data_IF_593593270395
#
_entry.id   IF_593593270395
#
_cell.length_a   1.000
_cell.length_b   1.000
_cell.length_c   1.000
_cell.angle_alpha   90.00
_cell.angle_beta   90.00
_cell.angle_gamma   90.00
#
_symmetry.space_group_name_H-M   'P 1'
#
loop_
_entity.id
_entity.type
_entity.pdbx_description
1 polymer ?
#
# COMPACT_ATOMS: atom_id res chain seq x y z
N UNK A 1 -15.81 -0.25 -1.00
CA UNK A 1 -14.76 0.19 -1.36
C UNK A 1 -14.68 1.89 -2.00
N UNK A 2 -13.47 2.78 -1.84
CA UNK A 2 -14.07 4.04 -1.71
C UNK A 2 -12.80 4.85 -2.62
N UNK A 3 -12.88 5.85 -3.57
CA UNK A 3 -12.01 6.13 -4.59
C UNK A 3 -12.28 7.65 -4.54
N UNK A 4 -11.23 8.39 -4.56
CA UNK A 4 -11.09 9.57 -5.27
C UNK A 4 -9.84 9.79 -5.88
N UNK A 5 -10.11 11.08 -7.13
CA UNK A 5 -9.05 11.17 -7.67
C UNK A 5 -8.89 12.32 -8.45
N UNK A 6 -8.18 13.36 -7.79
CA UNK A 6 -8.18 14.56 -8.35
C UNK A 6 -6.66 15.28 -8.94
N UNK A 7 -6.99 16.71 -10.01
CA UNK A 7 -6.19 17.36 -10.31
C UNK A 7 -5.96 18.44 -10.13
N UNK A 8 -4.53 19.19 -9.46
CA UNK A 8 -4.91 20.58 -8.64
C UNK A 8 -3.69 20.90 -9.29
N UNK A 9 -4.17 22.38 -10.30
CA UNK A 9 -3.03 23.37 -11.36
C UNK A 9 -2.63 24.10 -9.99
N UNK A 10 -0.76 24.58 -10.11
CA UNK A 10 -1.29 25.37 -9.19
C UNK A 10 0.17 26.35 -9.71
N UNK A 11 0.79 27.76 -9.10
CA UNK A 11 2.11 28.18 -9.84
C UNK A 11 3.13 27.60 -9.66
N UNK A 12 3.47 26.48 -8.60
CA UNK A 12 4.70 25.80 -8.39
C UNK A 12 4.38 24.21 -9.51
N UNK A 13 3.55 24.35 -10.12
CA UNK A 13 3.07 22.82 -10.53
C UNK A 13 1.92 22.03 -10.47
N UNK A 14 1.55 21.22 -11.08
CA UNK A 14 0.31 20.23 -10.85
C UNK A 14 0.57 19.29 -9.70
N UNK A 15 -0.25 19.13 -9.22
CA UNK A 15 -0.27 18.05 -8.31
C UNK A 15 -1.84 17.04 -8.83
N UNK A 16 -1.50 15.65 -8.39
CA UNK A 16 -2.63 14.42 -8.63
C UNK A 16 -2.40 13.94 -6.83
N UNK A 17 -3.67 13.71 -6.30
CA UNK A 17 -4.10 12.73 -5.48
C UNK A 17 -5.11 11.72 -6.13
N UNK A 18 -4.62 10.76 -5.75
CA UNK A 18 -5.55 9.64 -5.82
C UNK A 18 -5.27 8.73 -3.96
N UNK A 19 -7.09 8.69 -3.90
CA UNK A 19 -7.34 8.18 -2.38
C UNK A 19 -7.93 6.37 -3.10
N UNK A 20 -7.67 5.76 -2.08
CA UNK A 20 -8.28 4.19 -2.46
C UNK A 20 -8.20 3.83 -1.02
N UNK A 21 -9.44 3.25 -0.93
CA UNK A 21 -9.62 2.90 0.96
C UNK A 21 -10.35 1.18 0.35
N UNK A 22 -10.93 0.62 1.26
CA UNK A 22 -11.46 -0.79 1.38
C UNK A 22 -11.35 -0.79 2.62
N UNK A 23 -13.18 -0.85 2.96
CA UNK A 23 -13.68 -1.51 4.68
C UNK A 23 -14.28 -2.75 4.13
N UNK A 24 -13.88 -3.41 4.95
CA UNK A 24 -14.62 -4.95 4.91
C UNK A 24 -15.33 -4.89 5.98
N UNK A 25 -16.71 -4.77 5.81
CA UNK A 25 -17.92 -5.68 7.06
C UNK A 25 -18.49 -6.87 7.45
N UNK A 26 -18.15 -7.46 6.11
CA UNK A 26 -18.53 -8.78 6.02
C UNK A 26 -17.49 -10.07 5.34
N UNK A 27 -17.07 -10.69 5.66
CA UNK A 27 -16.69 -12.36 5.32
C UNK A 27 -16.70 -13.52 6.08
N UNK A 28 -17.96 -14.38 5.30
CA UNK A 28 -18.73 -15.54 6.06
C UNK A 28 -18.33 -16.68 5.61
N UNK A 29 -17.54 -17.98 6.31
CA UNK A 29 -17.48 -18.83 5.66
C UNK A 29 -17.65 -20.00 6.91
N UNK A 30 -18.23 -20.98 6.19
CA UNK A 30 -18.47 -22.05 7.29
C UNK A 30 -16.70 -22.15 7.81
N UNK A 31 -16.77 -22.52 9.07
CA UNK A 31 -15.55 -22.91 9.44
C UNK A 31 -14.61 -24.27 9.12
N UNK A 32 -16.16 -25.01 9.13
CA UNK A 32 -15.37 -26.56 8.73
C UNK A 32 -16.65 -27.00 7.92
N UNK A 33 -16.78 -28.09 7.13
CA UNK A 33 -18.02 -29.35 6.84
C UNK A 33 -19.48 -29.26 8.20
N UNK A 34 -20.61 -28.32 7.64
CA UNK A 34 -21.39 -28.31 8.55
C UNK A 34 -21.25 -27.75 9.97
N UNK A 35 -19.99 -27.00 9.86
CA UNK A 35 -19.57 -26.48 11.38
C UNK A 35 -20.07 -24.61 11.14
N UNK A 36 -19.80 -23.88 12.36
CA UNK A 36 -20.41 -22.97 12.05
C UNK A 36 -20.21 -21.35 11.30
N UNK A 37 -21.16 -20.69 11.44
CA UNK A 37 -20.74 -19.20 10.08
C UNK A 37 -19.73 -18.45 10.98
N UNK A 38 -18.81 -18.46 10.37
CA UNK A 38 -17.36 -17.34 11.18
C UNK A 38 -17.49 -16.22 10.06
N UNK A 39 -17.17 -14.99 10.67
CA UNK A 39 -16.87 -13.82 9.80
C UNK A 39 -15.67 -13.52 10.59
N UNK A 40 -14.86 -13.33 9.11
CA UNK A 40 -13.47 -13.79 9.10
C UNK A 40 -12.42 -12.26 9.16
N UNK A 41 -13.82 -11.17 8.93
CA UNK A 41 -12.82 -9.33 9.15
C UNK A 41 -12.49 -9.30 10.36
N UNK A 42 -11.15 -8.63 10.21
CA UNK A 42 -10.43 -9.27 11.21
C UNK A 42 -9.37 -10.03 11.74
N UNK A 43 -9.90 -10.99 10.84
CA UNK A 43 -9.10 -12.46 11.38
C UNK A 43 -8.05 -12.57 9.81
N UNK A 44 -7.16 -13.46 10.53
CA UNK A 44 -5.97 -14.08 9.92
C UNK A 44 -5.03 -12.65 8.81
N UNK A 45 -6.02 -13.19 7.52
CA UNK A 45 -5.46 -11.89 6.63
C UNK A 45 -6.06 -11.46 5.45
N UNK A 46 -7.37 -11.13 6.37
CA UNK A 46 -8.26 -9.72 6.19
C UNK A 46 -8.79 -9.07 7.08
N UNK A 47 -7.76 -7.80 6.68
CA UNK A 47 -8.01 -6.17 7.76
C UNK A 47 -9.13 -5.76 7.55
N UNK A 48 -10.27 -5.39 8.60
CA UNK A 48 -11.16 -4.32 8.63
C UNK A 48 -11.21 -3.46 7.70
N UNK A 49 -9.68 -3.00 7.34
CA UNK A 49 -10.00 -1.67 7.17
C UNK A 49 -8.43 -1.36 6.39
N UNK A 50 -7.96 -0.96 5.13
CA UNK A 50 -6.68 -0.51 4.26
C UNK A 50 -6.97 0.47 3.43
N UNK A 51 -5.90 1.41 3.21
CA UNK A 51 -5.96 2.61 2.40
C UNK A 51 -5.05 2.82 1.98
N UNK A 52 -4.84 3.58 0.83
CA UNK A 52 -3.39 4.14 -0.11
C UNK A 52 -4.01 5.53 -0.60
N UNK A 53 -2.73 6.04 -0.04
CA UNK A 53 -3.35 7.93 -0.85
C UNK A 53 -1.73 7.91 -1.21
N UNK A 54 -1.93 8.16 -2.24
CA UNK A 54 -0.94 8.76 -3.56
C UNK A 54 -0.61 10.55 -3.77
N UNK A 55 -0.20 11.10 -3.66
CA UNK A 55 0.18 12.29 -4.53
C UNK A 55 1.50 12.22 -5.67
N UNK A 56 0.88 12.44 -6.32
CA UNK A 56 1.99 13.05 -7.75
C UNK A 56 2.00 14.28 -7.74
N UNK A 57 3.28 15.09 -8.25
CA UNK A 57 3.58 16.14 -8.56
C UNK A 57 4.62 16.31 -9.84
N UNK A 58 4.32 17.25 -11.25
CA UNK A 58 4.94 17.84 -11.93
C UNK A 58 5.67 18.93 -11.26
N UNK A 59 6.68 19.31 -11.20
CA UNK A 59 7.53 20.25 -11.08
C UNK A 59 7.13 21.41 -12.41
N UNK A 60 6.64 22.79 -11.96
CA UNK A 60 7.06 24.07 -13.16
C UNK A 60 8.27 24.17 -13.60
N UNK A 61 9.25 24.07 -12.56
CA UNK A 61 10.62 25.12 -12.53
C UNK A 61 11.35 23.34 -13.22
N UNK A 62 11.10 22.15 -13.82
CA UNK A 62 11.27 21.17 -14.21
C UNK A 62 10.18 20.37 -14.79
N UNK A 63 9.66 20.91 -16.00
CA UNK A 63 8.29 20.41 -16.17
C UNK A 63 8.18 18.55 -16.39
N UNK A 64 9.76 18.23 -17.26
CA UNK A 64 10.12 16.90 -16.86
C UNK A 64 10.02 15.78 -16.40
N UNK A 65 10.14 16.36 -14.99
CA UNK A 65 10.17 15.58 -13.70
C UNK A 65 8.61 15.26 -13.07
N UNK A 66 8.33 14.31 -13.05
CA UNK A 66 6.66 13.74 -12.12
C UNK A 66 8.23 13.33 -10.94
N UNK A 67 7.43 13.65 -9.72
CA UNK A 67 7.51 12.55 -8.64
C UNK A 67 6.24 12.28 -7.83
N UNK A 68 6.45 11.20 -7.28
CA UNK A 68 4.82 10.87 -6.84
C UNK A 68 5.40 10.20 -4.98
N UNK A 69 4.75 10.35 -4.08
CA UNK A 69 4.56 9.97 -2.61
C UNK A 69 3.28 8.90 -2.52
N UNK A 70 3.31 7.65 -2.19
CA UNK A 70 2.69 6.88 -2.11
C UNK A 70 2.52 6.32 -0.29
N UNK A 71 1.76 6.26 0.22
CA UNK A 71 1.12 6.32 1.41
C UNK A 71 0.05 5.22 1.74
N UNK A 72 0.59 3.49 2.28
CA UNK A 72 0.01 2.65 2.08
C UNK A 72 -0.02 2.46 4.18
N UNK A 73 -1.72 1.79 4.49
CA UNK A 73 -2.07 1.62 5.53
C UNK A 73 -2.68 0.35 5.62
N UNK A 74 -2.36 -0.46 6.69
CA UNK A 74 -3.29 -2.16 6.67
C UNK A 74 -3.73 -1.85 7.77
N UNK A 75 -4.87 -2.02 8.41
CA UNK A 75 -5.41 -2.41 9.66
C UNK A 75 -4.61 -3.91 10.76
N UNK A 76 -4.78 -3.39 11.84
CA UNK A 76 -4.72 -4.94 12.78
C UNK A 76 -5.40 -5.96 12.57
N UNK A 77 -4.79 -7.56 12.76
CA UNK A 77 -5.50 -8.50 12.12
C UNK A 77 -5.29 -9.41 13.84
N UNK A 78 -6.32 -10.21 13.63
CA UNK A 78 -5.92 -10.75 14.77
C UNK A 78 -5.48 -12.62 13.97
N UNK A 79 -4.23 -12.86 14.97
CA UNK A 79 -3.27 -13.61 14.59
C UNK A 79 -3.82 -15.14 14.93
N UNK A 80 -3.90 -15.28 16.23
CA UNK A 80 -4.93 -16.17 16.60
C UNK A 80 -6.21 -16.30 17.70
N UNK A 81 -7.08 -17.09 17.39
CA UNK A 81 -8.49 -17.37 18.18
C UNK A 81 -8.57 -18.38 18.72
N UNK A 82 -9.38 -18.54 19.62
CA UNK A 82 -9.99 -19.21 20.95
C UNK A 82 -11.06 -20.10 20.01
N UNK A 83 -11.30 -21.22 20.25
CA UNK A 83 -12.21 -22.46 20.01
C UNK A 83 -14.50 -20.94 19.53
N UNK A 84 -14.22 -19.98 19.49
CA UNK A 84 -15.28 -19.38 19.73
C UNK A 84 -14.43 -17.86 18.65
N UNK A 85 -13.60 -18.05 17.68
CA UNK A 85 -12.96 -17.37 17.14
C UNK A 85 -12.86 -15.77 17.32
N UNK A 86 -12.67 -15.75 19.04
CA UNK A 86 -12.33 -14.44 19.54
C UNK A 86 -10.34 -14.21 19.27
N UNK A 87 -10.21 -12.98 19.36
CA UNK A 87 -8.94 -12.89 19.23
C UNK A 87 -8.21 -13.30 20.47
N UNK A 88 -7.12 -14.01 20.41
CA UNK A 88 -5.96 -13.92 21.58
C UNK A 88 -5.09 -13.94 21.65
N UNK A 89 -4.18 -13.32 20.07
CA UNK A 89 -2.97 -12.39 19.54
C UNK A 89 -3.47 -11.53 18.35
N UNK A 90 -2.77 -9.93 18.56
CA UNK A 90 -3.27 -9.55 17.51
C UNK A 90 -1.66 -9.62 16.72
N UNK A 91 -1.45 -8.99 15.19
CA UNK A 91 -0.94 -8.37 14.68
C UNK A 91 -1.06 -7.07 14.51
N UNK A 92 0.20 -6.31 14.62
CA UNK A 92 -0.50 -4.63 15.10
C UNK A 92 -0.68 -4.36 13.41
N UNK A 93 -1.10 -2.89 13.16
CA UNK A 93 -1.10 -2.21 12.13
C UNK A 93 0.08 -2.07 11.49
N UNK A 94 -0.04 -1.70 10.12
CA UNK A 94 1.31 -1.50 9.39
C UNK A 94 1.01 -0.69 8.22
N UNK A 95 1.79 -0.05 8.37
CA UNK A 95 2.10 1.66 7.21
C UNK A 95 3.52 1.82 6.46
N UNK A 96 3.19 2.26 5.39
CA UNK A 96 4.75 2.46 4.60
C UNK A 96 4.50 3.58 3.89
N UNK A 97 5.75 4.30 3.57
CA UNK A 97 5.68 5.10 2.36
C UNK A 97 6.55 4.79 0.99
N UNK A 98 6.05 5.01 0.09
CA UNK A 98 6.74 4.62 -1.21
C UNK A 98 6.88 5.77 -2.26
N UNK A 99 8.41 6.33 -2.42
CA UNK A 99 8.69 7.33 -3.53
C UNK A 99 8.96 6.81 -4.90
N UNK A 100 8.17 7.74 -5.85
CA UNK A 100 8.68 7.24 -7.20
C UNK A 100 9.35 8.60 -7.85
N UNK A 101 10.24 8.73 -8.68
CA UNK A 101 10.47 10.08 -9.43
C UNK A 101 10.94 9.23 -10.64
N UNK A 102 10.31 10.17 -11.54
CA UNK A 102 10.20 9.45 -13.21
C UNK A 102 11.01 11.01 -14.39
N UNK A 103 11.79 11.10 -14.65
CA UNK A 103 12.27 12.10 -16.04
C UNK A 103 12.49 11.54 -16.99
N UNK A 104 11.31 12.37 -17.38
CA UNK A 104 11.48 12.44 -19.25
C UNK A 104 12.66 12.98 -20.22
N UNK A 105 13.76 12.25 -20.99
CA UNK A 105 14.76 13.44 -21.38
C UNK A 105 14.50 14.00 -22.21
N UNK A 106 14.87 15.86 -22.32
CA UNK A 106 14.93 16.68 -23.22
C UNK A 106 14.92 16.38 -24.53
N UNK A 107 14.81 16.29 -25.81
CA UNK A 107 14.69 16.02 -26.71
C UNK A 107 14.95 14.73 -26.98
N UNK A 108 14.18 13.58 -26.25
CA UNK A 108 14.17 12.15 -26.33
C UNK A 108 12.81 11.92 -26.04
N UNK A 109 11.93 12.86 -25.83
CA UNK A 109 10.41 12.57 -25.67
C UNK A 109 10.08 11.07 -25.04
N UNK A 110 10.69 10.42 -26.06
CA UNK A 110 10.75 8.67 -26.07
C UNK A 110 11.31 7.88 -25.21
N UNK A 111 12.22 8.92 -24.03
CA UNK A 111 13.10 8.11 -23.51
C UNK A 111 12.95 8.59 -22.08
N UNK A 112 12.12 7.49 -20.80
CA UNK A 112 12.27 7.60 -19.40
C UNK A 112 13.14 7.36 -18.49
N UNK A 113 13.73 8.33 -17.16
CA UNK A 113 14.91 7.42 -16.67
C UNK A 113 13.37 7.33 -15.20
N UNK A 114 13.35 5.98 -14.53
CA UNK A 114 12.49 6.36 -12.89
C UNK A 114 13.69 5.68 -12.46
N UNK A 115 13.17 6.32 -10.53
CA UNK A 115 13.65 5.89 -9.46
C UNK A 115 12.70 5.78 -8.46
N UNK A 116 12.56 4.51 -8.04
CA UNK A 116 11.40 4.13 -7.14
C UNK A 116 11.94 3.61 -5.80
N UNK A 117 11.77 4.08 -4.99
CA UNK A 117 11.99 3.48 -3.79
C UNK A 117 10.60 2.96 -2.76
N UNK A 118 10.31 1.61 -2.31
CA UNK A 118 9.84 1.26 -1.16
C UNK A 118 9.74 0.63 -0.03
N UNK A 119 9.09 1.56 0.97
CA UNK A 119 9.35 1.37 1.91
C UNK A 119 10.59 2.35 2.55
N UNK A 120 10.61 3.47 2.37
CA UNK A 120 11.37 4.51 2.30
C UNK A 120 11.45 5.01 4.08
N UNK A 121 10.66 4.56 5.01
CA UNK A 121 10.19 4.85 6.18
C UNK A 121 11.51 3.43 7.24
N UNK A 122 11.46 2.63 6.37
CA UNK A 122 12.15 1.51 6.73
C UNK A 122 11.26 0.37 7.73
N UNK A 123 10.17 0.75 7.70
CA UNK A 123 9.17 0.10 8.62
C UNK A 123 9.27 -1.61 8.57
N UNK A 124 9.76 -1.75 9.52
CA UNK A 124 9.54 -3.72 9.61
C UNK A 124 7.99 -4.27 9.55
N UNK A 125 7.98 -5.52 9.46
CA UNK A 125 6.34 -5.92 9.01
C UNK A 125 6.34 -6.47 10.49
N UNK A 126 4.81 -6.32 10.94
CA UNK A 126 4.51 -6.60 12.68
C UNK A 126 4.68 -8.22 12.78
N UNK A 127 4.95 -8.39 13.62
CA UNK A 127 5.28 -9.80 13.70
C UNK A 127 3.75 -10.69 14.55
N UNK A 128 3.87 -11.82 14.12
CA UNK A 128 2.77 -12.70 14.95
C UNK A 128 3.07 -13.22 15.72
N UNK A 129 2.40 -13.73 16.65
CA UNK A 129 2.72 -14.89 17.98
C UNK A 129 3.81 -15.66 17.89
N UNK A 130 4.46 -16.41 16.92
CA UNK A 130 5.06 -17.17 16.32
C UNK A 130 6.52 -16.42 16.02
N UNK A 131 6.57 -15.12 16.03
CA UNK A 131 7.69 -14.21 15.41
C UNK A 131 7.91 -14.17 13.72
N UNK A 132 6.66 -14.69 13.11
CA UNK A 132 6.85 -14.64 11.56
C UNK A 132 6.15 -13.47 11.67
N UNK A 133 6.35 -13.18 10.24
CA UNK A 133 5.52 -12.07 9.64
C UNK A 133 4.25 -12.62 8.97
N UNK A 134 3.21 -12.08 8.66
CA UNK A 134 1.90 -12.40 7.71
C UNK A 134 2.20 -12.19 6.13
N UNK A 135 2.89 -13.08 5.62
CA UNK A 135 3.96 -12.50 3.97
C UNK A 135 2.15 -12.99 3.14
N UNK A 136 0.78 -12.86 3.71
CA UNK A 136 -0.11 -12.43 2.63
C UNK A 136 -0.58 -11.01 2.45
N UNK A 137 -0.28 -10.38 3.58
CA UNK A 137 0.09 -8.62 3.86
C UNK A 137 0.87 -7.90 3.71
N UNK A 138 2.05 -8.86 4.23
CA UNK A 138 3.68 -7.82 4.29
C UNK A 138 4.39 -8.42 3.87
N UNK A 139 5.63 -7.85 3.17
CA UNK A 139 7.14 -8.30 2.85
C UNK A 139 7.96 -7.78 3.97
N UNK A 140 8.83 -9.05 4.07
CA UNK A 140 10.09 -8.63 4.78
C UNK A 140 11.39 -7.76 4.29
N UNK A 141 11.20 -7.45 3.06
CA UNK A 141 12.00 -6.99 2.32
C UNK A 141 12.98 -5.79 2.70
N UNK A 142 12.34 -4.97 3.73
CA UNK A 142 12.74 -3.57 4.14
C UNK A 142 13.04 -2.75 3.03
N UNK A 143 13.37 -1.47 3.09
CA UNK A 143 13.83 -0.52 1.68
C UNK A 143 14.13 -1.25 0.82
N UNK A 144 13.75 -1.19 -0.24
CA UNK A 144 14.11 -1.53 -1.63
C UNK A 144 14.02 0.12 -2.72
N UNK A 145 15.56 0.39 -3.55
CA UNK A 145 15.46 1.00 -4.41
C UNK A 145 15.18 0.20 -6.01
N UNK A 146 14.39 0.45 -6.69
CA UNK A 146 14.95 0.25 -8.17
C UNK A 146 14.69 1.29 -9.47
N UNK A 147 15.62 1.14 -10.26
CA UNK A 147 15.80 2.07 -11.29
C UNK A 147 15.37 1.07 -12.30
N UNK A 148 14.79 2.24 -13.46
CA UNK A 148 14.18 1.75 -14.86
C UNK A 148 13.90 2.98 -15.79
N UNK A 149 14.51 2.19 -17.07
CA UNK A 149 14.49 2.79 -18.27
C UNK A 149 13.51 2.47 -19.05
N UNK A 150 12.68 3.51 -19.70
CA UNK A 150 11.08 2.99 -20.70
C UNK A 150 11.71 3.87 -22.03
N UNK A 151 11.68 3.03 -22.79
CA UNK A 151 12.08 3.48 -24.04
C UNK A 151 11.04 3.16 -25.29
N UNK A 152 10.13 4.02 -25.70
CA UNK A 152 8.82 4.08 -26.69
C UNK A 152 9.41 4.29 -27.94
N UNK A 153 8.59 3.13 -28.83
CA UNK A 153 9.21 3.04 -30.22
C UNK A 153 8.27 3.55 -31.04
#
# INVERSE_FOLDING_TARGET
>A
DIKYSGLFETGVGDFDVNFSAVVMDESESEAFFNGPVVNFVGLTSIPEFRYTVDVGHTLQAVPNLYMSLQYEYIDEIADTTDANYKATSMVDDFDQVNLRAVYTVPGMENLSVSVAVRNLTKEDPPLTANGNYNRLLHTDMGMQTFVGFTLEL
#
